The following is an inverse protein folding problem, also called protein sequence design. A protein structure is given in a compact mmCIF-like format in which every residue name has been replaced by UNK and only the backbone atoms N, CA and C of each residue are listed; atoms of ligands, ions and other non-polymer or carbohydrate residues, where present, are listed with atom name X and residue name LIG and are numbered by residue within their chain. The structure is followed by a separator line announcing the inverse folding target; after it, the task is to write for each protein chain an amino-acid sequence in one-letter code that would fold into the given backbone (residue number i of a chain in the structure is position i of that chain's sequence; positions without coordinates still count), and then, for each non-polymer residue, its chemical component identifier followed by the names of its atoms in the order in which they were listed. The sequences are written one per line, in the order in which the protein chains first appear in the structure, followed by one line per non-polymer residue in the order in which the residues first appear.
data_IF_947193307760
#
_entry.id   IF_947193307760
#
_cell.length_a   1.000
_cell.length_b   1.000
_cell.length_c   1.000
_cell.angle_alpha   90.00
_cell.angle_beta   90.00
_cell.angle_gamma   90.00
#
_symmetry.space_group_name_H-M   'P 1'
#
loop_
_entity.id
_entity.type
_entity.pdbx_description
1 polymer ?
#
# COMPACT_ATOMS: atom_id res chain seq x y z
N UNK A 1 55.49 -6.14 15.47
CA UNK A 1 54.32 -7.64 15.06
C UNK A 1 52.68 -6.77 15.35
N UNK A 2 52.00 -7.23 14.73
CA UNK A 2 50.73 -6.79 14.15
C UNK A 2 49.49 -7.12 14.90
N UNK A 3 48.46 -6.72 15.56
CA UNK A 3 46.91 -6.35 15.91
C UNK A 3 46.67 -7.96 16.11
N UNK A 4 45.55 -7.88 17.18
CA UNK A 4 43.93 -8.67 16.85
C UNK A 4 42.99 -7.52 17.61
N UNK A 5 42.65 -6.32 17.05
CA UNK A 5 41.57 -5.94 17.86
C UNK A 5 40.48 -6.83 17.85
N UNK A 6 39.93 -7.39 18.98
CA UNK A 6 38.16 -8.07 18.82
C UNK A 6 37.50 -7.61 18.28
N UNK A 7 36.57 -7.54 16.92
CA UNK A 7 35.69 -7.15 16.01
C UNK A 7 34.61 -8.24 16.98
N UNK A 8 34.07 -7.63 17.72
CA UNK A 8 32.34 -7.97 18.53
C UNK A 8 31.57 -7.82 17.16
N UNK A 9 31.18 -8.86 16.95
CA UNK A 9 29.71 -9.10 15.86
C UNK A 9 28.84 -8.10 16.28
N UNK A 10 29.02 -6.73 16.05
CA UNK A 10 27.42 -6.33 16.19
C UNK A 10 26.56 -6.36 14.27
N UNK A 11 26.12 -7.69 14.58
CA UNK A 11 24.83 -7.98 13.95
C UNK A 11 23.96 -6.59 14.84
N UNK A 12 23.50 -5.85 14.00
CA UNK A 12 22.78 -4.80 14.50
C UNK A 12 21.57 -5.39 14.38
N UNK A 13 20.89 -5.92 15.69
CA UNK A 13 19.65 -6.21 15.82
C UNK A 13 18.98 -4.74 15.67
N UNK A 14 18.26 -5.28 13.77
CA UNK A 14 17.50 -3.49 13.50
C UNK A 14 15.98 -3.50 14.42
N UNK A 15 16.14 -2.17 15.18
CA UNK A 15 15.00 -1.94 16.01
C UNK A 15 13.56 -2.00 15.42
N UNK A 16 12.41 -2.88 16.03
CA UNK A 16 11.38 -2.58 15.40
C UNK A 16 10.80 -1.51 15.33
N UNK A 17 10.77 -0.08 14.68
CA UNK A 17 9.77 1.15 13.89
C UNK A 17 11.76 1.61 12.77
N UNK A 18 11.91 1.05 12.08
CA UNK A 18 13.54 1.75 11.74
C UNK A 18 12.58 2.06 10.25
N UNK A 19 11.77 1.47 9.74
CA UNK A 19 11.03 1.95 8.37
C UNK A 19 10.16 2.81 8.58
N UNK A 20 9.03 2.07 8.98
CA UNK A 20 7.75 3.09 9.37
C UNK A 20 8.51 4.81 9.32
N UNK A 21 8.99 5.21 10.32
CA UNK A 21 9.35 6.53 10.46
C UNK A 21 10.17 7.23 9.35
N UNK A 22 10.42 6.74 8.38
CA UNK A 22 11.30 7.29 6.88
C UNK A 22 9.33 7.35 6.20
N UNK A 23 8.89 6.01 6.22
CA UNK A 23 7.99 6.22 4.87
C UNK A 23 6.90 7.02 5.63
N UNK A 24 6.24 7.42 6.88
CA UNK A 24 5.17 8.24 7.48
C UNK A 24 5.05 9.75 6.76
N UNK A 25 7.12 10.60 6.98
CA UNK A 25 7.05 11.70 6.63
C UNK A 25 6.71 11.67 4.69
N UNK A 26 7.22 11.06 4.08
CA UNK A 26 7.23 10.58 2.74
C UNK A 26 5.62 10.20 2.10
N UNK A 27 4.91 9.13 2.94
CA UNK A 27 3.43 9.50 2.79
C UNK A 27 3.06 10.76 2.86
N UNK A 28 3.39 11.52 4.17
CA UNK A 28 2.51 12.87 3.83
C UNK A 28 3.08 13.95 2.95
N UNK A 29 4.25 13.94 2.65
CA UNK A 29 4.65 14.57 1.37
C UNK A 29 3.97 14.65 0.44
N UNK A 30 3.84 12.74 -0.20
CA UNK A 30 3.46 12.50 -1.57
C UNK A 30 1.84 13.05 -1.40
N UNK A 31 0.64 13.09 -0.74
CA UNK A 31 -0.20 12.92 -0.70
C UNK A 31 -0.65 14.67 -0.46
N UNK A 32 0.30 15.86 0.62
CA UNK A 32 -0.27 17.21 0.43
C UNK A 32 0.14 17.39 -0.78
N UNK A 33 1.09 16.88 -1.60
CA UNK A 33 1.45 17.42 -2.57
C UNK A 33 0.60 17.25 -3.97
N UNK A 34 -0.11 15.95 -3.59
CA UNK A 34 -0.79 15.56 -4.83
C UNK A 34 -2.39 16.33 -4.60
N UNK A 35 -2.32 16.72 -3.34
CA UNK A 35 -3.98 17.27 -2.72
C UNK A 35 -3.77 18.51 -3.56
N UNK A 36 -2.29 19.42 -3.51
CA UNK A 36 -2.32 20.94 -4.36
C UNK A 36 -2.59 20.76 -5.55
N UNK A 37 -2.01 19.45 -6.52
CA UNK A 37 -2.74 19.17 -7.93
C UNK A 37 -3.53 18.89 -8.62
N UNK A 38 -4.90 18.71 -7.65
CA UNK A 38 -6.09 17.91 -7.56
C UNK A 38 -5.67 17.03 -8.08
N UNK A 39 -4.84 16.01 -7.62
CA UNK A 39 -4.30 14.48 -7.90
C UNK A 39 -4.96 13.39 -6.87
N UNK A 40 -6.33 12.59 -7.41
CA UNK A 40 -6.55 12.03 -6.13
C UNK A 40 -6.05 10.80 -5.98
N UNK A 41 -4.62 10.20 -5.02
CA UNK A 41 -4.31 9.18 -4.50
C UNK A 41 -4.91 8.82 -3.38
N UNK A 42 -4.86 6.72 -3.43
CA UNK A 42 -5.08 6.64 -2.25
C UNK A 42 -4.04 5.67 -2.12
N UNK A 43 -4.21 5.59 -0.58
CA UNK A 43 -3.29 4.64 0.32
C UNK A 43 -3.49 2.79 0.01
N UNK A 44 -2.91 2.27 -0.21
CA UNK A 44 -3.41 0.94 -0.69
C UNK A 44 -2.26 -0.39 0.17
N UNK A 45 -2.65 -1.22 0.32
CA UNK A 45 -1.90 -2.57 1.06
C UNK A 45 -2.04 -2.53 2.65
N UNK A 46 -0.59 -2.56 2.99
CA UNK A 46 -0.91 -2.29 4.35
C UNK A 46 -0.78 -1.15 4.73
N UNK A 47 -0.47 -0.52 4.42
CA UNK A 47 -0.97 0.92 4.80
C UNK A 47 -1.80 1.22 4.96
N UNK A 48 -2.80 0.95 3.74
CA UNK A 48 -4.58 1.52 3.69
C UNK A 48 -5.10 1.10 4.76
N UNK A 49 -4.44 -0.56 5.65
CA UNK A 49 -5.17 -1.16 6.80
C UNK A 49 -5.21 -0.09 8.17
N UNK A 50 -3.63 0.09 7.69
CA UNK A 50 -3.26 0.76 8.95
C UNK A 50 -3.95 2.25 9.34
N UNK A 51 -3.92 2.96 8.23
CA UNK A 51 -4.56 4.30 8.09
C UNK A 51 -6.33 3.82 8.31
N UNK A 52 -7.05 3.28 7.47
CA UNK A 52 -8.00 2.98 8.68
C UNK A 52 -8.71 2.42 9.67
N UNK A 53 -7.39 1.73 10.14
CA UNK A 53 -7.54 1.57 12.04
C UNK A 53 -7.23 2.91 12.58
N UNK A 54 -6.73 3.86 11.98
CA UNK A 54 -5.88 5.16 12.65
C UNK A 54 -4.94 4.65 13.46
N UNK A 55 -4.05 3.73 13.47
CA UNK A 55 -3.12 3.11 13.99
C UNK A 55 -2.07 2.42 13.61
N UNK A 56 -0.92 2.37 13.69
CA UNK A 56 0.28 1.78 12.70
C UNK A 56 0.45 0.42 13.65
N UNK A 57 0.17 -1.11 13.09
CA UNK A 57 0.12 -2.31 13.52
C UNK A 57 1.12 -3.04 13.28
N UNK A 58 2.21 -2.64 12.06
CA UNK A 58 3.54 -3.63 11.82
C UNK A 58 4.44 -2.40 11.19
N UNK A 59 5.68 -3.35 10.98
CA UNK A 59 6.70 -2.66 10.01
C UNK A 59 5.76 -2.91 8.57
N UNK A 60 6.24 -1.98 7.31
CA UNK A 60 5.84 -2.13 6.28
C UNK A 60 7.44 -1.77 5.23
N UNK A 61 7.16 -2.78 4.53
CA UNK A 61 7.98 -2.75 3.77
C UNK A 61 8.72 -2.17 2.30
N UNK A 62 7.25 -1.72 1.86
CA UNK A 62 7.15 -0.67 1.04
C UNK A 62 5.88 0.63 1.66
N UNK A 63 5.02 1.21 0.15
CA UNK A 63 3.95 1.82 0.42
C UNK A 63 2.89 1.87 -1.02
N UNK A 64 2.43 1.09 -0.71
CA UNK A 64 0.95 0.74 -1.99
C UNK A 64 0.49 2.15 -2.31
N UNK A 65 0.38 2.70 -3.82
CA UNK A 65 -0.65 3.92 -3.75
C UNK A 65 -1.27 3.61 -4.96
N UNK A 66 -2.18 3.80 -5.24
CA UNK A 66 -3.27 3.66 -6.03
C UNK A 66 -3.35 4.81 -6.75
N UNK A 67 -3.23 5.17 -8.12
CA UNK A 67 -3.10 6.75 -8.86
C UNK A 67 -4.19 6.39 -9.86
N UNK A 68 -4.66 7.55 -10.71
CA UNK A 68 -5.44 7.53 -11.74
C UNK A 68 -5.06 7.53 -12.96
N UNK A 69 -5.56 6.57 -13.73
CA UNK A 69 -4.75 6.02 -14.92
C UNK A 69 -4.88 7.12 -15.82
N UNK A 70 -5.62 7.75 -16.26
CA UNK A 70 -5.36 8.96 -16.89
C UNK A 70 -5.07 9.80 -16.34
N UNK A 71 -4.31 10.38 -15.37
CA UNK A 71 -3.55 10.96 -14.60
C UNK A 71 -2.23 10.56 -14.58
N UNK A 72 -2.02 9.11 -14.76
CA UNK A 72 -0.78 8.76 -15.15
C UNK A 72 1.11 9.81 -15.17
N UNK A 73 0.88 10.72 -16.24
CA UNK A 73 1.88 11.43 -16.19
C UNK A 73 1.92 12.28 -15.36
N UNK A 74 0.94 12.85 -14.28
CA UNK A 74 1.08 13.98 -13.48
C UNK A 74 1.34 13.35 -12.35
N UNK A 75 1.23 12.15 -11.76
CA UNK A 75 1.59 11.04 -11.07
C UNK A 75 2.72 10.69 -11.21
N UNK A 76 3.44 10.49 -12.39
CA UNK A 76 4.97 10.11 -12.73
C UNK A 76 5.92 11.36 -12.59
N UNK A 77 5.21 12.53 -12.78
CA UNK A 77 6.20 13.78 -12.43
C UNK A 77 5.88 14.59 -10.91
N UNK A 78 5.08 13.51 -10.57
CA UNK A 78 5.05 14.24 -8.91
C UNK A 78 6.16 13.41 -8.29
N UNK A 79 6.36 12.13 -9.03
CA UNK A 79 7.32 10.98 -8.18
C UNK A 79 9.13 11.45 -9.01
N UNK A 80 9.09 12.34 -9.81
CA UNK A 80 10.12 12.88 -10.52
C UNK A 80 11.01 14.02 -9.59
N UNK A 81 9.87 14.72 -9.50
CA UNK A 81 9.90 16.15 -8.65
C UNK A 81 10.28 15.96 -7.44
N UNK A 82 10.09 14.77 -6.63
CA UNK A 82 10.45 14.19 -5.35
C UNK A 82 12.11 13.65 -5.42
N UNK A 83 12.59 13.70 -6.47
CA UNK A 83 13.35 13.24 -6.82
C UNK A 83 13.77 11.79 -7.04
N UNK A 84 12.45 11.19 -7.26
CA UNK A 84 11.85 10.01 -6.96
C UNK A 84 12.63 9.27 -8.91
N UNK A 85 12.66 8.06 -8.73
CA UNK A 85 12.66 7.31 -10.14
C UNK A 85 11.70 6.36 -10.02
N UNK A 86 11.01 5.57 -11.57
CA UNK A 86 10.16 4.77 -12.02
C UNK A 86 11.52 3.47 -12.18
N UNK A 87 11.66 2.44 -11.66
CA UNK A 87 12.58 1.76 -11.36
C UNK A 87 11.66 0.32 -12.29
N UNK A 88 10.57 -0.14 -12.33
CA UNK A 88 10.22 -1.14 -12.93
C UNK A 88 8.60 -0.98 -13.50
N UNK A 89 8.44 -1.33 -15.30
CA UNK A 89 6.92 -1.53 -15.19
C UNK A 89 6.18 -3.30 -14.81
N UNK A 90 5.27 -2.90 -14.12
CA UNK A 90 4.79 -4.41 -13.93
C UNK A 90 3.65 -4.62 -14.67
N UNK A 91 2.86 -5.34 -14.48
CA UNK A 91 1.64 -6.09 -15.54
C UNK A 91 0.34 -5.50 -15.10
N UNK A 92 0.66 -4.99 -13.80
CA UNK A 92 -0.45 -4.36 -13.13
C UNK A 92 -0.17 -2.63 -12.53
N UNK A 93 0.88 -2.12 -13.07
CA UNK A 93 1.30 -0.80 -12.82
C UNK A 93 2.59 -0.61 -12.80
N UNK A 94 3.55 0.09 -12.05
CA UNK A 94 5.33 0.23 -11.63
C UNK A 94 5.46 0.38 -10.56
N UNK A 95 6.55 0.19 -10.44
CA UNK A 95 7.34 0.33 -9.16
C UNK A 95 8.32 1.48 -9.38
N UNK A 96 8.20 2.10 -7.83
CA UNK A 96 9.17 3.73 -8.17
C UNK A 96 9.89 3.51 -6.80
N UNK A 97 11.18 4.24 -6.50
CA UNK A 97 12.18 4.12 -5.45
C UNK A 97 12.19 6.13 -5.57
N UNK A 98 11.41 6.16 -4.25
CA UNK A 98 11.69 7.72 -3.77
C UNK A 98 12.51 7.83 -2.31
N UNK A 99 13.45 8.11 -2.32
CA UNK A 99 14.31 8.57 -1.24
C UNK A 99 14.80 7.12 -0.39
N UNK A 100 15.01 6.17 -1.32
CA UNK A 100 15.50 5.05 -1.24
C UNK A 100 14.35 4.11 -0.66
N UNK A 101 13.20 4.51 -0.69
CA UNK A 101 11.96 3.77 -0.07
C UNK A 101 11.07 3.02 -1.45
N UNK A 102 10.78 1.97 -1.43
CA UNK A 102 9.77 1.35 -2.63
C UNK A 102 8.66 1.87 -2.19
N UNK A 103 7.88 2.41 -3.14
CA UNK A 103 6.51 2.53 -3.67
C UNK A 103 5.74 1.66 -5.03
N UNK A 104 5.03 0.75 -4.39
CA UNK A 104 4.19 -0.27 -5.58
C UNK A 104 2.69 0.87 -6.31
N UNK A 105 2.87 0.96 -7.07
CA UNK A 105 2.41 1.90 -7.80
C UNK A 105 0.95 1.05 -8.85
N UNK A 106 -0.08 1.23 -8.80
CA UNK A 106 -1.43 0.60 -9.43
C UNK A 106 -2.12 1.73 -9.93
N UNK A 107 -3.00 1.30 -11.17
CA UNK A 107 -3.98 2.60 -11.65
C UNK A 107 -5.29 2.16 -11.48
N UNK A 108 -6.19 3.20 -11.05
CA UNK A 108 -7.21 3.37 -10.95
C UNK A 108 -8.62 3.88 -12.41
N UNK A 109 -8.83 3.05 -12.89
CA UNK A 109 -9.75 3.65 -13.93
C UNK A 109 -11.10 4.23 -13.80
N UNK A 110 -11.39 5.35 -14.47
CA UNK A 110 -12.71 5.98 -14.18
C UNK A 110 -14.06 5.53 -15.32
N UNK A 111 -14.77 4.84 -14.31
CA UNK A 111 -15.87 3.92 -14.93
C UNK A 111 -17.62 5.21 -15.14
N UNK A 112 -16.79 6.50 -15.59
CA UNK A 112 -18.10 7.45 -15.49
C UNK A 112 -18.45 7.83 -14.13
N UNK A 113 -18.59 6.89 -13.21
CA UNK A 113 -18.98 7.40 -11.61
C UNK A 113 -18.09 7.30 -10.68
N UNK A 114 -17.28 6.47 -10.71
CA UNK A 114 -15.69 6.22 -9.66
C UNK A 114 -14.59 6.06 -10.35
N UNK A 115 -13.18 6.45 -9.51
CA UNK A 115 -12.45 5.64 -9.98
C UNK A 115 -12.32 4.06 -9.45
N UNK A 116 -11.92 3.19 -10.14
CA UNK A 116 -11.86 1.62 -10.00
C UNK A 116 -10.77 1.05 -10.06
N UNK A 117 -10.59 0.18 -9.45
CA UNK A 117 -8.65 -0.67 -9.74
C UNK A 117 -9.36 -1.83 -10.73
N UNK A 118 -8.64 -2.40 -11.38
CA UNK A 118 -9.19 -3.04 -12.06
C UNK A 118 -9.56 -4.89 -11.55
N UNK A 119 -10.52 -5.64 -12.48
CA UNK A 119 -10.60 -6.61 -11.45
C UNK A 119 -11.56 -6.17 -9.83
N UNK A 120 -11.72 -5.44 -9.55
CA UNK A 120 -12.08 -5.32 -8.15
C UNK A 120 -13.80 -5.17 -8.08
N UNK A 121 -14.19 -5.27 -6.61
CA UNK A 121 -15.49 -5.02 -6.50
C UNK A 121 -15.68 -3.46 -6.63
N UNK A 122 -16.74 -3.11 -7.26
CA UNK A 122 -16.91 -1.65 -7.35
C UNK A 122 -16.74 -0.78 -6.33
N UNK A 123 -16.32 0.49 -5.71
CA UNK A 123 -15.92 1.20 -4.97
C UNK A 123 -14.71 1.09 -4.20
N UNK A 124 -13.73 0.33 -4.75
CA UNK A 124 -11.90 0.28 -4.69
C UNK A 124 -11.48 1.33 -4.07
N UNK A 125 -11.65 2.48 -4.82
CA UNK A 125 -11.64 3.72 -4.39
C UNK A 125 -12.17 5.27 -4.17
N UNK A 126 -12.65 4.85 -2.99
CA UNK A 126 -13.85 5.74 -2.61
C UNK A 126 -13.10 7.35 -2.47
N UNK A 127 -14.06 8.40 -2.61
CA UNK A 127 -12.93 9.45 -3.07
C UNK A 127 -13.03 10.48 -1.12
N UNK A 128 -13.86 9.95 -0.47
CA UNK A 128 -13.67 10.59 0.82
C UNK A 128 -12.26 9.95 1.62
N UNK A 129 -11.69 10.56 2.15
CA UNK A 129 -10.87 10.60 3.03
C UNK A 129 -11.11 9.35 4.66
N UNK A 130 -11.31 8.28 4.24
CA UNK A 130 -11.88 7.08 4.88
C UNK A 130 -10.38 6.83 6.13
N UNK A 131 -9.54 7.43 5.93
CA UNK A 131 -8.21 6.99 7.24
C UNK A 131 -7.21 7.70 7.46
N UNK A 132 -6.65 8.02 8.43
CA UNK A 132 -5.58 8.90 8.94
C UNK A 132 -4.45 7.98 9.25
N UNK A 133 -3.37 8.81 8.62
CA UNK A 133 -1.83 7.94 9.27
C UNK A 133 -1.19 9.97 9.77
N UNK A 134 -0.78 9.59 11.02
CA UNK A 134 -0.07 10.70 11.86
C UNK A 134 -0.94 11.94 11.41
N UNK A 135 -2.19 11.60 12.03
CA UNK A 135 -3.04 12.99 11.59
C UNK A 135 -3.53 13.35 10.59
N UNK A 136 -3.04 13.11 9.38
CA UNK A 136 -3.13 13.07 7.63
C UNK A 136 -4.24 12.44 7.30
N UNK A 137 -5.43 13.16 7.45
CA UNK A 137 -6.72 12.52 6.50
C UNK A 137 -6.38 11.81 5.18
N UNK A 138 -6.56 10.69 5.05
CA UNK A 138 -5.86 10.01 3.65
C UNK A 138 -7.23 9.36 3.01
N UNK A 139 -6.81 9.34 1.60
CA UNK A 139 -7.89 8.45 0.96
C UNK A 139 -7.00 7.05 0.87
N UNK A 140 -8.01 5.84 1.37
CA UNK A 140 -7.42 4.52 0.95
C UNK A 140 -8.05 3.76 0.33
N UNK A 141 -7.91 2.94 -0.56
CA UNK A 141 -8.91 2.00 -0.89
C UNK A 141 -9.64 0.82 0.14
N UNK A 142 -10.87 0.76 -0.59
CA UNK A 142 -11.77 0.06 0.15
C UNK A 142 -11.44 -0.79 0.82
N UNK A 143 -12.03 -1.45 2.26
CA UNK A 143 -11.94 -2.91 3.14
C UNK A 143 -12.04 -3.59 1.45
N UNK A 144 -12.30 -3.89 0.75
CA UNK A 144 -13.52 -4.65 -0.10
C UNK A 144 -12.19 -4.89 -1.26
N UNK A 145 -11.58 -3.75 -1.45
CA UNK A 145 -10.28 -3.95 -2.48
C UNK A 145 -8.81 -4.49 -1.63
N UNK A 146 -8.91 -4.21 -0.61
CA UNK A 146 -7.61 -4.36 0.00
C UNK A 146 -8.08 -5.79 0.21
N UNK A 147 -8.69 -6.68 0.38
CA UNK A 147 -9.41 -8.02 1.04
C UNK A 147 -8.98 -8.45 -0.44
N UNK A 148 -9.43 -8.39 -1.73
CA UNK A 148 -9.21 -8.58 -3.05
C UNK A 148 -7.78 -9.23 -3.78
N UNK A 149 -6.64 -8.12 -2.69
CA UNK A 149 -5.31 -8.74 -3.35
C UNK A 149 -4.81 -9.56 -2.36
N UNK A 150 -5.75 -9.66 -1.00
CA UNK A 150 -5.14 -10.99 -0.26
C UNK A 150 -5.85 -12.76 -0.75
N UNK A 151 -6.97 -12.47 -2.37
CA UNK A 151 -7.69 -13.45 -2.40
C UNK A 151 -6.76 -13.65 -3.91
N UNK A 152 -6.07 -12.95 -4.82
CA UNK A 152 -4.72 -12.80 -5.51
C UNK A 152 -3.99 -13.39 -5.02
N UNK A 153 -3.33 -12.95 -3.77
CA UNK A 153 -1.87 -13.76 -3.01
C UNK A 153 -2.01 -15.09 -2.86
N UNK A 154 -3.34 -15.13 -2.51
CA UNK A 154 -4.14 -16.75 -1.95
C UNK A 154 -3.86 -17.44 -3.11
N UNK A 155 -4.30 -17.31 -4.14
CA UNK A 155 -4.34 -18.31 -5.73
C UNK A 155 -2.62 -18.23 -5.92
N UNK A 156 -1.97 -16.84 -5.87
CA UNK A 156 -0.56 -16.98 -6.35
C UNK A 156 0.31 -17.93 -5.38
N UNK A 157 0.52 -17.69 -3.98
CA UNK A 157 1.34 -18.72 -3.12
C UNK A 157 0.12 -19.26 -1.82
N UNK A 158 0.60 -20.64 -1.22
CA UNK A 158 -0.45 -21.54 -0.98
C UNK A 158 -0.12 -20.58 0.36
N UNK A 159 -1.30 -20.35 1.04
CA UNK A 159 -1.12 -19.93 2.59
C UNK A 159 -0.34 -20.32 3.32
N UNK A 160 0.01 -21.40 3.88
CA UNK A 160 1.07 -22.42 4.59
C UNK A 160 2.44 -21.79 4.20
N UNK A 161 2.27 -20.62 3.11
CA UNK A 161 4.00 -20.49 3.10
C UNK A 161 4.36 -18.45 3.09
N UNK A 162 2.72 -17.85 3.36
CA UNK A 162 2.66 -16.51 3.89
C UNK A 162 3.50 -16.41 4.78
N UNK A 163 4.31 -15.02 4.90
CA UNK A 163 4.96 -14.10 5.70
C UNK A 163 3.91 -14.07 6.90
N UNK A 164 4.34 -13.80 7.94
CA UNK A 164 3.41 -13.75 9.47
C UNK A 164 2.53 -12.43 8.82
N UNK A 165 3.49 -11.78 8.58
CA UNK A 165 3.10 -10.05 8.41
C UNK A 165 1.75 -10.23 7.67
N UNK A 166 1.61 -11.10 6.30
CA UNK A 166 0.21 -11.04 5.72
C UNK A 166 -0.61 -11.79 6.18
N UNK A 167 -0.55 -13.03 6.51
CA UNK A 167 -1.50 -13.60 7.79
C UNK A 167 -1.87 -12.58 8.92
N UNK A 168 -1.30 -11.88 9.11
CA UNK A 168 -1.82 -10.63 10.67
C UNK A 168 -2.69 -10.02 10.12
N UNK A 169 -2.04 -9.42 8.61
CA UNK A 169 -2.91 -8.13 7.85
C UNK A 169 -4.48 -8.79 7.11
N UNK A 170 -4.22 -9.84 6.70
CA UNK A 170 -5.27 -10.40 5.74
C UNK A 170 -6.84 -10.93 7.39
N UNK A 171 -5.88 -11.18 8.58
CA UNK A 171 -6.84 -11.43 9.78
C UNK A 171 -7.85 -10.04 10.22
N UNK A 172 -6.82 -8.81 10.22
CA UNK A 172 -7.12 -7.13 10.54
C UNK A 172 -8.54 -7.48 9.73
N UNK A 173 -8.42 -7.18 7.67
CA UNK A 173 -9.12 -6.67 7.20
C UNK A 173 -10.58 -7.82 7.43
N UNK A 174 -10.23 -9.27 7.47
CA UNK A 174 -10.99 -9.85 7.55
C UNK A 174 -12.24 -9.83 8.88
N UNK A 175 -11.82 -9.10 9.90
CA UNK A 175 -12.30 -8.78 11.35
C UNK A 175 -12.89 -7.06 11.01
N UNK A 176 -12.72 -6.64 10.16
CA UNK A 176 -13.05 -5.45 9.65
C UNK A 176 -14.41 -5.30 9.15
N UNK A 177 -14.50 -6.22 8.18
CA UNK A 177 -15.42 -6.66 7.40
C UNK A 177 -16.48 -7.39 7.52
N UNK A 178 -15.96 -8.24 8.06
CA UNK A 178 -17.42 -9.68 9.11
C UNK A 178 -17.01 -10.81 8.14
N UNK A 179 -17.62 -11.77 8.71
CA UNK A 179 -17.44 -12.99 8.07
C UNK A 179 -18.26 -13.15 6.81
N UNK A 180 -19.73 -12.89 7.21
CA UNK A 180 -20.48 -12.70 5.89
C UNK A 180 -20.10 -12.25 4.24
N UNK A 181 -19.71 -10.71 4.77
CA UNK A 181 -18.43 -10.25 3.64
C UNK A 181 -17.87 -10.60 3.12
N UNK A 182 -16.65 -11.43 4.03
CA UNK A 182 -15.80 -11.96 3.69
C UNK A 182 -15.92 -13.30 2.52
N UNK A 183 -17.07 -13.64 2.64
CA UNK A 183 -17.34 -15.42 2.38
C UNK A 183 -17.81 -14.70 1.13
N UNK A 184 -19.04 -13.48 0.94
CA UNK A 184 -19.39 -13.36 -0.38
C UNK A 184 -18.67 -12.94 -0.69
N UNK A 185 -17.64 -12.11 -0.50
CA UNK A 185 -16.30 -11.47 -1.47
C UNK A 185 -15.57 -12.34 -1.78
N UNK A 186 -15.58 -13.42 -1.23
CA UNK A 186 -14.39 -14.86 -1.89
C UNK A 186 -15.47 -15.45 -2.92
N UNK A 187 -16.71 -15.88 -2.89
CA UNK A 187 -17.67 -16.28 -3.39
C UNK A 187 -17.61 -15.88 -5.19
N UNK A 188 -17.50 -14.27 -4.75
CA UNK A 188 -17.90 -13.43 -6.07
C UNK A 188 -16.27 -13.52 -7.18
N UNK A 189 -15.08 -13.38 -6.36
CA UNK A 189 -13.88 -13.79 -6.63
C UNK A 189 -14.06 -15.08 -7.11
N UNK A 190 -14.29 -15.88 -6.82
CA UNK A 190 -14.25 -17.31 -7.35
C UNK A 190 -15.13 -17.41 -8.91
N UNK A 191 -15.81 -16.90 -8.92
CA UNK A 191 -16.94 -16.60 -10.22
C UNK A 191 -16.29 -15.48 -11.46
N UNK A 192 -15.11 -14.57 -11.39
CA UNK A 192 -14.93 -13.57 -12.01
C UNK A 192 -14.53 -14.53 -13.43
#
# INVERSE_FOLDING_TARGET
MAKRIGYSDRRLEKRPNEVNHLHIPLIKTIFTAADALDLPLWIGGGWAIDARLGRITREHDDIDLTFPADRQADFENLILQMDGQITEQTDYGFLAVVQGLLLDCEPAYFNDSAYEIEDTPPGSCPMPKEGVIDQLPIRCNSWAAILWDYFYYEDEVPRAQWPQKHVFSHVLVCEALGDNTVISLRKQFDTR
#
